data_IF_379440307183
#
_entry.id   IF_379440307183
#
_cell.length_a   1.000
_cell.length_b   1.000
_cell.length_c   1.000
_cell.angle_alpha   90.00
_cell.angle_beta   90.00
_cell.angle_gamma   90.00
#
_symmetry.space_group_name_H-M   'P 1'
#
loop_
_entity.id
_entity.type
_entity.pdbx_description
1 polymer ?
#
# COMPACT_ATOMS: atom_id res chain seq x y z
N UNK A 1 27.43 -4.30 2.71
CA UNK A 1 26.82 -3.13 3.83
C UNK A 1 28.02 -3.45 4.92
N UNK A 2 29.19 -2.51 4.73
CA UNK A 2 30.30 -2.28 5.74
C UNK A 2 29.90 -2.82 7.20
N UNK A 3 28.85 -2.96 8.10
CA UNK A 3 29.05 -3.10 9.35
C UNK A 3 28.14 -4.24 9.52
N UNK A 4 27.53 -5.11 8.92
CA UNK A 4 27.15 -6.24 9.10
C UNK A 4 25.36 -6.16 9.83
N UNK A 5 25.26 -4.69 9.30
CA UNK A 5 23.79 -4.39 9.64
C UNK A 5 22.75 -4.73 8.21
N UNK A 6 21.97 -5.17 9.00
CA UNK A 6 20.36 -5.61 7.45
C UNK A 6 19.47 -4.09 8.23
N UNK A 7 19.32 -3.06 7.55
CA UNK A 7 18.44 -2.35 7.64
C UNK A 7 17.18 -2.28 6.58
N UNK A 8 15.82 -2.49 7.04
CA UNK A 8 15.05 -2.57 6.14
C UNK A 8 13.67 -1.38 6.37
N UNK A 9 13.46 -0.51 5.30
CA UNK A 9 12.10 0.63 5.56
C UNK A 9 11.51 0.22 5.44
N UNK A 10 9.96 0.22 6.26
CA UNK A 10 8.57 -0.16 5.71
C UNK A 10 7.81 1.17 5.62
N UNK A 11 7.25 1.21 4.68
CA UNK A 11 6.02 2.46 4.41
C UNK A 11 4.94 1.89 4.35
N UNK A 12 3.87 1.32 5.12
CA UNK A 12 2.68 0.91 5.03
C UNK A 12 1.69 2.17 4.48
N UNK A 13 0.68 1.38 4.00
CA UNK A 13 -0.53 2.32 3.60
C UNK A 13 -1.34 1.92 5.17
N UNK A 14 -2.62 2.98 5.50
CA UNK A 14 -3.81 2.99 6.51
C UNK A 14 -3.56 1.28 7.31
N UNK A 15 -2.90 1.03 8.40
CA UNK A 15 -3.51 0.18 9.25
C UNK A 15 -4.25 0.14 10.28
N UNK A 16 -5.06 -0.70 10.25
CA UNK A 16 -6.56 -0.84 11.27
C UNK A 16 -5.99 -1.11 12.94
N UNK A 17 -5.24 -0.33 13.29
CA UNK A 17 -5.02 -0.91 14.50
C UNK A 17 -6.21 0.82 15.63
N UNK A 18 -5.63 -0.17 17.10
CA UNK A 18 -6.36 0.19 17.64
C UNK A 18 -6.04 1.93 18.28
N UNK A 19 -4.77 2.29 17.53
CA UNK A 19 -4.22 3.36 17.69
C UNK A 19 -5.59 5.11 17.21
N UNK A 20 -6.37 4.52 16.14
CA UNK A 20 -7.31 4.97 15.90
C UNK A 20 -8.35 5.80 16.35
N UNK A 21 -8.68 4.35 17.31
CA UNK A 21 -10.00 4.25 18.59
C UNK A 21 -9.14 5.92 19.57
N UNK A 22 -7.99 5.91 19.83
CA UNK A 22 -7.61 6.81 20.56
C UNK A 22 -6.88 8.62 19.68
N UNK A 23 -6.76 8.21 18.64
CA UNK A 23 -5.72 9.26 17.91
C UNK A 23 -7.11 10.40 17.24
N UNK A 24 -7.98 9.26 16.78
CA UNK A 24 -9.33 10.23 15.75
C UNK A 24 -10.17 10.00 16.68
N UNK A 25 -10.80 11.16 17.37
CA UNK A 25 -11.80 11.47 18.16
C UNK A 25 -13.07 11.75 17.34
N UNK A 26 -12.87 11.92 16.30
CA UNK A 26 -14.22 12.31 15.27
C UNK A 26 -14.50 10.97 14.42
N UNK A 27 -13.33 9.59 14.18
CA UNK A 27 -13.78 9.18 13.73
C UNK A 27 -13.68 9.18 11.82
N UNK A 28 -13.29 10.77 11.19
CA UNK A 28 -13.76 11.33 10.10
C UNK A 28 -12.73 10.60 9.05
N UNK A 29 -11.27 10.26 10.16
CA UNK A 29 -10.42 9.77 9.01
C UNK A 29 -10.20 8.38 8.66
N UNK A 30 -10.82 7.60 9.93
CA UNK A 30 -11.32 6.21 9.30
C UNK A 30 -12.33 5.93 8.47
N UNK A 31 -13.25 7.10 8.52
CA UNK A 31 -14.44 7.06 7.12
C UNK A 31 -13.76 7.17 5.78
N UNK A 32 -13.00 7.78 5.83
CA UNK A 32 -12.31 8.53 4.56
C UNK A 32 -11.25 7.22 4.02
N UNK A 33 -10.10 6.37 4.87
CA UNK A 33 -9.35 5.19 4.40
C UNK A 33 -9.72 3.61 4.57
N UNK A 34 -10.99 3.71 5.22
CA UNK A 34 -11.24 2.16 5.41
C UNK A 34 -11.13 1.24 4.82
N UNK A 35 -11.56 1.70 3.45
CA UNK A 35 -11.58 1.27 1.88
C UNK A 35 -10.31 0.75 1.62
N UNK A 36 -9.65 0.84 1.90
CA UNK A 36 -8.37 0.79 1.53
C UNK A 36 -7.27 0.09 2.97
N UNK A 37 -7.34 -0.08 4.45
CA UNK A 37 -6.54 -0.11 5.49
C UNK A 37 -6.26 -1.33 5.00
N UNK A 38 -5.12 -1.73 6.03
CA UNK A 38 -4.88 -2.99 5.50
C UNK A 38 -5.37 -3.56 7.13
N UNK A 39 -5.08 -4.94 7.17
CA UNK A 39 -5.37 -5.69 8.50
C UNK A 39 -3.76 -6.02 9.12
N UNK A 40 -3.40 -5.59 10.35
CA UNK A 40 -2.37 -5.25 11.11
C UNK A 40 -1.36 -6.54 10.93
N UNK A 41 -2.04 -8.20 11.50
CA UNK A 41 -1.83 -9.44 11.36
C UNK A 41 -0.85 -9.99 9.77
N UNK A 42 -1.90 -9.28 8.55
CA UNK A 42 -1.03 -9.37 7.66
C UNK A 42 0.20 -8.28 7.21
N UNK A 43 0.27 -7.03 7.98
CA UNK A 43 1.40 -6.35 7.75
C UNK A 43 2.51 -7.25 8.62
N UNK A 44 2.07 -7.24 9.78
CA UNK A 44 3.32 -7.57 10.78
C UNK A 44 3.62 -9.12 9.97
N UNK A 45 2.98 -9.67 9.47
CA UNK A 45 3.32 -11.17 8.93
C UNK A 45 4.51 -11.23 7.65
N UNK A 46 3.72 -10.23 6.90
CA UNK A 46 5.02 -9.60 5.81
C UNK A 46 5.95 -8.99 6.22
N UNK A 47 5.89 -8.18 7.20
CA UNK A 47 7.58 -7.45 7.87
C UNK A 47 8.32 -8.20 8.29
N UNK A 48 8.04 -9.40 9.07
CA UNK A 48 8.84 -10.31 9.87
C UNK A 48 9.09 -11.12 8.84
N UNK A 49 8.38 -12.25 7.76
CA UNK A 49 8.70 -12.75 6.40
C UNK A 49 9.96 -12.19 5.59
N UNK A 50 10.37 -10.94 6.05
CA UNK A 50 11.21 -10.42 5.31
C UNK A 50 12.40 -9.80 6.26
N UNK A 51 12.48 -10.19 7.79
CA UNK A 51 14.07 -10.24 8.51
C UNK A 51 14.80 -10.52 8.37
N UNK A 52 16.08 -10.38 8.07
CA UNK A 52 17.00 -10.61 7.63
C UNK A 52 17.77 -10.64 6.04
N UNK A 53 16.60 -10.47 5.65
CA UNK A 53 16.59 -10.38 4.13
C UNK A 53 17.72 -9.18 3.94
N UNK A 54 18.21 -8.52 2.21
CA UNK A 54 18.92 -7.73 2.02
C UNK A 54 17.93 -6.81 1.49
N UNK A 55 16.81 -7.07 1.31
CA UNK A 55 15.30 -6.07 1.04
C UNK A 55 15.41 -4.67 1.82
N UNK A 56 15.93 -3.57 0.87
CA UNK A 56 16.05 -2.18 1.66
C UNK A 56 14.77 -1.46 1.83
N UNK A 57 13.67 -1.56 0.84
CA UNK A 57 12.27 -1.22 1.23
C UNK A 57 11.37 -1.77 0.84
N UNK A 58 9.97 -1.87 1.81
CA UNK A 58 9.08 -2.46 1.82
C UNK A 58 7.85 -1.41 1.72
N UNK A 59 7.08 -1.21 0.89
CA UNK A 59 5.91 -0.48 0.71
C UNK A 59 4.62 -1.27 0.55
N UNK A 60 3.39 -1.40 1.22
CA UNK A 60 2.11 -1.87 1.27
C UNK A 60 0.90 -0.56 1.11
N UNK A 61 0.13 -1.30 0.31
CA UNK A 61 -0.29 -2.62 -0.07
C UNK A 61 0.07 -2.75 -1.50
N UNK A 62 0.86 -4.21 -1.76
CA UNK A 62 1.86 -4.42 -2.76
C UNK A 62 1.03 -4.46 -4.25
N UNK A 63 -0.51 -4.69 -3.84
CA UNK A 63 -1.68 -4.76 -5.00
C UNK A 63 -1.70 -3.09 -5.49
N UNK A 64 -1.44 -2.15 -4.61
CA UNK A 64 -1.64 -0.61 -4.96
C UNK A 64 -0.25 -0.41 -5.71
N UNK A 65 0.71 -0.58 -5.98
CA UNK A 65 2.24 -0.78 -6.75
C UNK A 65 2.10 -1.30 -8.02
N UNK A 66 1.74 -2.67 -7.90
CA UNK A 66 1.66 -2.95 -9.17
C UNK A 66 0.47 -2.79 -10.00
N UNK A 67 -0.36 -2.43 -9.23
CA UNK A 67 -1.78 -1.53 -10.27
C UNK A 67 -0.97 -0.17 -10.60
N UNK A 68 -0.24 0.78 -10.10
CA UNK A 68 1.02 1.79 -10.65
C UNK A 68 1.54 1.36 -11.31
N UNK A 69 2.50 0.60 -10.84
CA UNK A 69 3.36 0.03 -12.50
C UNK A 69 2.46 -0.35 -13.26
N UNK A 70 1.46 -1.10 -13.52
CA UNK A 70 0.79 -1.29 -14.58
C UNK A 70 0.19 -0.47 -15.71
N UNK A 71 -0.78 0.65 -14.96
CA UNK A 71 -0.83 1.74 -15.54
C UNK A 71 0.28 2.39 -16.15
N UNK A 72 1.78 2.59 -15.39
CA UNK A 72 2.76 3.36 -16.18
C UNK A 72 3.22 2.42 -17.31
N UNK A 73 3.32 1.21 -17.32
CA UNK A 73 3.83 0.70 -18.39
C UNK A 73 2.45 0.22 -19.78
N UNK A 74 0.95 0.36 -19.62
CA UNK A 74 0.10 0.18 -20.59
C UNK A 74 -0.63 1.61 -20.08
N UNK A 75 -0.29 2.94 -20.93
CA UNK A 75 -1.40 3.96 -20.69
C UNK A 75 -2.23 3.75 -21.65
N UNK A 76 -1.71 3.17 -23.05
CA UNK A 76 -3.01 2.99 -23.78
C UNK A 76 -3.80 2.20 -23.77
N UNK A 77 -4.25 1.30 -23.11
CA UNK A 77 -4.75 0.47 -23.02
C UNK A 77 -6.33 1.16 -21.89
N UNK A 78 -5.87 1.95 -21.09
CA UNK A 78 -6.29 2.80 -20.41
C UNK A 78 -6.92 4.06 -21.02
N UNK A 79 -6.32 4.49 -22.00
CA UNK A 79 -6.71 5.66 -22.60
C UNK A 79 -7.98 4.81 -23.25
N UNK A 80 -7.66 3.63 -24.14
CA UNK A 80 -9.06 2.81 -25.44
C UNK A 80 -10.09 2.67 -23.92
N UNK A 81 -9.68 2.55 -23.25
CA UNK A 81 -11.08 1.92 -21.85
C UNK A 81 -11.66 3.36 -21.91
N UNK A 82 -11.04 4.50 -20.88
CA UNK A 82 -11.06 5.66 -20.84
C UNK A 82 -12.37 6.20 -22.53
N UNK A 83 -11.85 6.19 -23.83
CA UNK A 83 -12.29 6.43 -24.82
C UNK A 83 -13.83 5.68 -25.41
N UNK A 84 -13.75 4.18 -24.65
CA UNK A 84 -14.93 3.55 -24.71
C UNK A 84 -16.01 3.47 -24.03
N UNK A 85 -15.37 3.69 -23.05
CA UNK A 85 -16.59 4.58 -21.57
C UNK A 85 -17.23 6.12 -21.88
N UNK A 86 -15.96 7.16 -22.22
CA UNK A 86 -16.67 7.79 -22.43
C UNK A 86 -17.86 8.41 -23.94
N UNK A 87 -17.38 7.33 -24.75
CA UNK A 87 -17.93 7.57 -25.56
C UNK A 87 -19.18 6.41 -25.85
N UNK A 88 -19.74 6.27 -24.48
CA UNK A 88 -20.78 5.24 -24.54
C UNK A 88 -21.92 6.35 -23.85
N UNK A 89 -21.76 7.28 -23.43
CA UNK A 89 -22.59 8.64 -23.07
C UNK A 89 -22.95 9.83 -24.14
#
# INVERSE_FOLDING_TARGET
>A
MPFGVKVMTVNPGPVYTNFFNVADKTGNYVENVQEFMLDPDDVAWQVVHFFGSDKREFNLPLNLAVLAKLYNLFPSIGDKLSLKFASRK
#
